data_IF_383228444880
#
_entry.id   IF_383228444880
#
_cell.length_a   1.000
_cell.length_b   1.000
_cell.length_c   1.000
_cell.angle_alpha   90.00
_cell.angle_beta   90.00
_cell.angle_gamma   90.00
#
_symmetry.space_group_name_H-M   'P 1'
#
loop_
_entity.id
_entity.type
_entity.pdbx_description
1 polymer ?
#
# COMPACT_ATOMS: atom_id res chain seq x y z
N UNK A 1 25.14 5.19 -17.50
CA UNK A 1 25.24 4.00 -17.09
C UNK A 1 25.26 3.27 -15.70
N UNK A 2 25.92 4.17 -15.12
CA UNK A 2 26.63 3.64 -14.04
C UNK A 2 25.68 3.68 -12.28
N UNK A 3 24.47 4.52 -12.32
CA UNK A 3 24.02 4.91 -11.35
C UNK A 3 22.88 3.55 -11.00
N UNK A 4 22.42 3.10 -12.01
CA UNK A 4 21.65 1.97 -11.49
C UNK A 4 22.37 0.35 -11.42
N UNK A 5 23.77 0.03 -11.93
CA UNK A 5 24.66 -0.52 -11.65
C UNK A 5 25.23 -0.74 -10.09
N UNK A 6 25.53 0.73 -9.87
CA UNK A 6 25.96 0.89 -8.38
C UNK A 6 24.58 0.79 -7.21
N UNK A 7 23.43 0.52 -7.90
CA UNK A 7 22.75 0.44 -6.87
C UNK A 7 22.20 -0.87 -6.84
N UNK A 8 21.83 -1.64 -8.02
CA UNK A 8 22.20 -3.24 -8.16
C UNK A 8 23.57 -3.82 -7.28
N UNK A 9 24.27 -3.19 -7.38
CA UNK A 9 25.38 -3.83 -6.40
C UNK A 9 25.36 -3.89 -4.89
N UNK A 10 24.91 -2.24 -5.05
CA UNK A 10 24.92 -1.92 -3.61
C UNK A 10 23.31 -3.17 -2.55
N UNK A 11 22.52 -3.37 -3.16
CA UNK A 11 21.57 -4.33 -3.18
C UNK A 11 21.72 -5.63 -2.68
N UNK A 12 22.90 -5.91 -4.01
CA UNK A 12 22.92 -7.23 -3.76
C UNK A 12 24.32 -7.40 -2.27
N UNK A 13 25.04 -6.74 -2.48
CA UNK A 13 25.73 -6.55 -0.62
C UNK A 13 25.08 -6.63 0.61
N UNK A 14 23.73 -5.74 0.67
CA UNK A 14 22.72 -5.81 1.67
C UNK A 14 22.62 -6.77 1.56
N UNK A 15 22.12 -7.96 0.23
CA UNK A 15 21.40 -9.37 0.77
C UNK A 15 22.48 -9.91 1.00
N UNK A 16 23.29 -10.44 1.00
CA UNK A 16 24.80 -10.99 0.94
C UNK A 16 24.82 -10.80 2.58
N UNK A 17 24.91 -9.65 2.99
CA UNK A 17 24.99 -9.26 4.31
C UNK A 17 24.14 -9.69 5.23
N UNK A 18 22.68 -9.40 4.61
CA UNK A 18 21.64 -10.00 5.56
C UNK A 18 21.45 -11.44 5.63
N UNK A 19 21.90 -11.61 4.25
CA UNK A 19 22.08 -13.42 4.50
C UNK A 19 22.65 -14.18 5.50
N UNK A 20 23.94 -13.65 5.38
CA UNK A 20 25.09 -14.16 6.49
C UNK A 20 24.67 -13.82 7.87
N UNK A 21 24.70 -12.27 8.25
CA UNK A 21 24.47 -12.14 9.32
C UNK A 21 23.55 -12.08 10.44
N UNK A 22 22.52 -11.77 9.60
CA UNK A 22 20.84 -11.89 9.95
C UNK A 22 19.77 -12.71 9.86
N UNK A 23 20.32 -13.77 9.05
CA UNK A 23 19.54 -15.21 8.67
C UNK A 23 19.71 -16.32 9.33
N UNK A 24 19.30 -16.17 10.82
CA UNK A 24 20.30 -17.42 11.51
C UNK A 24 18.90 -18.57 12.06
N UNK A 25 17.40 -17.88 11.98
CA UNK A 25 16.64 -18.25 12.69
C UNK A 25 15.30 -18.96 11.04
N UNK A 26 14.53 -19.68 11.86
CA UNK A 26 13.35 -20.29 10.40
C UNK A 26 12.88 -18.73 10.09
N UNK A 27 12.43 -18.46 11.16
CA UNK A 27 11.25 -16.89 10.70
C UNK A 27 12.56 -15.82 9.87
N UNK A 28 13.93 -15.83 10.55
CA UNK A 28 14.14 -14.54 9.58
C UNK A 28 14.55 -15.11 8.29
N UNK A 29 14.60 -16.53 7.72
CA UNK A 29 14.86 -16.94 6.94
C UNK A 29 13.29 -16.96 6.06
N UNK A 30 12.48 -17.28 6.67
CA UNK A 30 11.09 -16.36 5.98
C UNK A 30 10.91 -15.12 5.05
N UNK A 31 11.35 -14.52 6.13
CA UNK A 31 11.27 -12.96 5.85
C UNK A 31 12.39 -12.50 5.06
N UNK A 32 13.57 -13.24 4.72
CA UNK A 32 14.34 -12.92 3.95
C UNK A 32 13.91 -13.29 2.49
N UNK A 33 13.52 -14.44 2.44
CA UNK A 33 12.88 -14.68 1.58
C UNK A 33 11.47 -14.31 0.29
N UNK A 34 11.02 -13.09 1.23
CA UNK A 34 9.72 -12.18 1.12
C UNK A 34 10.21 -11.19 0.55
N UNK A 35 11.54 -10.89 1.50
CA UNK A 35 12.30 -9.87 0.71
C UNK A 35 13.00 -9.91 -0.56
N UNK A 36 13.42 -10.77 -1.03
CA UNK A 36 14.00 -11.45 -2.42
C UNK A 36 12.63 -11.46 -2.84
N UNK A 37 11.43 -12.05 -2.75
CA UNK A 37 10.68 -12.30 -3.93
C UNK A 37 9.82 -10.47 -3.93
N UNK A 38 9.81 -9.57 -3.58
CA UNK A 38 9.71 -8.49 -3.30
C UNK A 38 10.97 -7.21 -4.19
N UNK A 39 11.79 -7.72 -3.88
CA UNK A 39 13.22 -6.70 -4.68
C UNK A 39 13.25 -7.07 -6.00
N UNK A 40 13.41 -8.63 -5.92
CA UNK A 40 13.42 -8.69 -7.42
C UNK A 40 12.75 -8.47 -8.67
N UNK A 41 11.25 -8.25 -8.89
CA UNK A 41 10.23 -7.09 -10.08
C UNK A 41 10.76 -5.95 -9.76
N UNK A 42 11.31 -5.33 -8.51
CA UNK A 42 11.25 -3.76 -7.94
C UNK A 42 12.95 -3.46 -9.21
N UNK A 43 14.14 -4.44 -8.66
CA UNK A 43 15.20 -4.19 -9.23
C UNK A 43 15.05 -4.50 -10.79
N UNK A 44 14.37 -5.32 -11.10
CA UNK A 44 14.48 -5.76 -12.57
C UNK A 44 13.26 -4.06 -13.36
N UNK A 45 12.44 -3.31 -12.11
CA UNK A 45 11.89 -2.41 -13.02
C UNK A 45 12.77 -1.26 -13.33
N UNK A 46 13.98 -1.53 -12.31
CA UNK A 46 14.91 0.07 -12.03
C UNK A 46 15.93 0.01 -13.30
N UNK A 47 16.11 -1.45 -13.43
CA UNK A 47 16.93 -1.79 -14.62
C UNK A 47 16.70 -1.39 -16.35
N UNK A 48 15.10 -1.60 -16.21
CA UNK A 48 14.71 -1.66 -17.49
C UNK A 48 14.11 -0.25 -17.64
N UNK A 49 13.87 0.58 -16.45
CA UNK A 49 13.30 1.79 -16.23
C UNK A 49 14.26 2.63 -16.92
N UNK A 50 14.01 4.23 -16.47
CA UNK A 50 14.50 5.43 -16.80
C UNK A 50 15.39 5.74 -16.10
N UNK A 51 15.85 4.91 -15.08
CA UNK A 51 17.47 5.09 -14.55
C UNK A 51 18.10 4.01 -15.27
N UNK A 52 17.65 2.92 -15.61
CA UNK A 52 18.90 2.07 -16.13
C UNK A 52 18.66 2.14 -17.72
N UNK A 53 18.00 1.23 -18.58
CA UNK A 53 17.83 0.65 -20.06
C UNK A 53 17.54 2.00 -20.77
N UNK A 54 16.29 2.91 -19.59
CA UNK A 54 15.08 3.97 -20.74
C UNK A 54 14.47 3.34 -21.56
N UNK A 55 14.02 2.00 -21.67
CA UNK A 55 13.45 1.50 -22.52
C UNK A 55 11.56 1.57 -22.21
N UNK A 56 11.10 2.55 -21.38
CA UNK A 56 9.92 3.19 -21.38
C UNK A 56 9.94 4.24 -22.05
N UNK A 57 9.09 4.11 -22.94
CA UNK A 57 8.82 5.16 -24.08
C UNK A 57 7.70 5.81 -23.33
N UNK A 58 6.80 6.75 -23.72
CA UNK A 58 6.09 7.64 -23.74
C UNK A 58 4.83 6.49 -24.11
N UNK A 59 5.01 5.86 -25.29
CA UNK A 59 3.80 4.68 -25.76
C UNK A 59 3.72 3.68 -25.47
N UNK A 60 4.54 3.26 -24.61
CA UNK A 60 4.73 2.01 -23.91
C UNK A 60 3.85 2.54 -22.42
N UNK A 61 4.10 3.82 -21.92
CA UNK A 61 3.66 4.42 -20.36
C UNK A 61 1.77 3.92 -21.08
N UNK A 62 1.32 4.84 -21.79
CA UNK A 62 0.03 4.70 -22.42
C UNK A 62 -0.53 3.09 -23.00
N UNK A 63 0.20 2.24 -23.38
CA UNK A 63 0.09 1.07 -23.69
C UNK A 63 -0.56 -0.18 -21.93
N UNK A 64 0.66 0.72 -21.31
CA UNK A 64 0.47 -0.38 -20.03
C UNK A 64 -0.92 0.53 -18.89
N UNK A 65 -1.16 1.86 -19.15
CA UNK A 65 -2.50 2.55 -18.63
C UNK A 65 -3.34 1.42 -18.23
N UNK A 66 -4.10 0.22 -19.13
CA UNK A 66 -5.11 0.12 -18.68
C UNK A 66 -4.62 -1.20 -17.70
N UNK A 67 -3.98 -1.88 -17.83
CA UNK A 67 -3.28 -2.78 -17.00
C UNK A 67 -2.75 -2.47 -15.64
N UNK A 68 -2.50 -1.14 -15.32
CA UNK A 68 -1.89 -0.64 -14.29
C UNK A 68 -3.21 -0.10 -13.78
N UNK A 69 -4.02 0.40 -14.07
CA UNK A 69 -5.68 0.71 -13.52
C UNK A 69 -6.57 -0.61 -13.05
N UNK A 70 -6.27 -1.82 -14.03
CA UNK A 70 -7.03 -2.80 -14.13
C UNK A 70 -6.07 -3.27 -11.89
N UNK A 71 -4.61 -3.10 -12.17
CA UNK A 71 -3.93 -3.66 -10.70
C UNK A 71 -4.54 -2.90 -9.95
N UNK A 72 -4.74 -1.65 -9.94
CA UNK A 72 -5.22 -0.37 -8.69
C UNK A 72 -6.57 -0.67 -8.18
N UNK A 73 -7.15 -1.39 -9.03
CA UNK A 73 -8.95 -1.66 -8.90
C UNK A 73 -8.88 -3.16 -8.15
N UNK A 74 -7.60 -3.65 -8.63
CA UNK A 74 -7.69 -5.26 -7.94
C UNK A 74 -7.20 -5.61 -6.68
N UNK A 75 -6.69 -4.54 -6.31
CA UNK A 75 -6.25 -3.65 -4.93
C UNK A 75 -7.54 -3.52 -3.95
N UNK A 76 -7.94 -2.50 -4.72
CA UNK A 76 -9.18 -1.91 -3.98
C UNK A 76 -10.41 -3.03 -3.39
N UNK A 77 -10.70 -3.67 -4.73
CA UNK A 77 -11.39 -4.66 -4.62
C UNK A 77 -11.18 -5.66 -3.91
N UNK A 78 -10.04 -6.31 -3.44
CA UNK A 78 -9.45 -6.72 -2.14
C UNK A 78 -9.83 -6.90 -0.69
N UNK A 79 -9.80 -5.07 -0.62
CA UNK A 79 -9.44 -4.46 0.39
C UNK A 79 -11.02 -4.53 0.65
N UNK A 80 -11.80 -3.96 0.15
CA UNK A 80 -13.51 -3.77 -0.11
C UNK A 80 -14.08 -5.22 0.54
N UNK A 81 -13.21 -6.34 -0.42
CA UNK A 81 -13.63 -7.88 0.28
C UNK A 81 -13.77 -7.60 1.90
N UNK A 82 -12.63 -7.61 2.32
CA UNK A 82 -12.31 -7.76 3.33
C UNK A 82 -12.88 -6.90 4.79
N UNK A 83 -13.13 -6.06 4.31
CA UNK A 83 -13.83 -5.07 5.00
C UNK A 83 -15.18 -4.34 4.67
N UNK A 84 -16.21 -5.63 4.58
CA UNK A 84 -17.48 -5.00 3.88
C UNK A 84 -18.44 -3.81 5.03
N UNK A 85 -19.78 -3.33 4.80
CA UNK A 85 -20.21 -2.34 4.92
C UNK A 85 -20.20 -3.05 7.24
N UNK A 86 -21.10 -4.52 6.99
CA UNK A 86 -21.39 -4.87 8.25
C UNK A 86 -20.59 -4.96 9.06
N UNK A 87 -19.18 -5.98 8.43
CA UNK A 87 -17.95 -6.15 9.03
C UNK A 87 -17.78 -4.90 10.25
N UNK A 88 -17.49 -3.73 9.29
CA UNK A 88 -17.08 -2.73 10.02
C UNK A 88 -17.97 -2.24 11.38
N UNK A 89 -19.22 -2.39 11.29
CA UNK A 89 -20.12 -2.08 11.87
C UNK A 89 -20.12 -2.80 13.54
N UNK A 90 -19.70 -4.27 13.36
CA UNK A 90 -19.22 -5.11 14.34
C UNK A 90 -18.01 -5.05 15.13
N UNK A 91 -16.99 -4.22 14.38
CA UNK A 91 -16.08 -3.78 15.07
C UNK A 91 -16.19 -3.21 16.28
N UNK A 92 -15.19 -3.71 17.80
CA UNK A 92 -15.39 -2.78 19.01
C UNK A 92 -15.26 -1.02 18.56
N UNK A 93 -15.75 -0.14 19.04
CA UNK A 93 -15.95 1.19 18.97
C UNK A 93 -14.61 1.72 19.22
N UNK A 94 -13.62 1.18 20.48
CA UNK A 94 -13.12 1.73 21.00
C UNK A 94 -11.81 1.19 19.67
N UNK A 95 -11.42 -0.03 19.00
CA UNK A 95 -10.35 -0.11 18.21
C UNK A 95 -11.13 0.52 16.53
N UNK A 96 -12.02 1.22 16.46
CA UNK A 96 -12.48 2.10 16.01
C UNK A 96 -12.09 3.25 15.51
N UNK A 97 -11.86 3.66 16.87
CA UNK A 97 -11.59 5.16 17.12
C UNK A 97 -10.20 5.53 17.14
N UNK A 98 -9.39 4.10 18.12
CA UNK A 98 -8.73 4.27 17.73
C UNK A 98 -7.12 4.47 16.31
N UNK A 99 -7.85 3.32 15.54
CA UNK A 99 -7.56 3.32 14.19
C UNK A 99 -7.69 4.26 13.83
N UNK A 100 -8.71 5.61 13.72
CA UNK A 100 -9.23 6.31 13.07
C UNK A 100 -8.00 7.71 13.62
N UNK A 101 -8.17 7.73 14.82
CA UNK A 101 -7.29 8.33 15.25
C UNK A 101 -5.47 8.03 14.84
N UNK A 102 -5.31 6.80 15.35
CA UNK A 102 -3.82 6.86 14.61
C UNK A 102 -4.23 7.16 13.13
N UNK A 103 -4.31 6.56 12.46
CA UNK A 103 -4.38 6.85 10.90
C UNK A 103 -4.30 8.24 10.38
N UNK A 104 -5.36 9.22 11.40
CA UNK A 104 -5.52 10.39 11.07
C UNK A 104 -4.29 11.45 11.57
N UNK A 105 -3.40 11.02 12.32
CA UNK A 105 -2.36 11.69 13.24
C UNK A 105 -1.14 11.26 12.15
N UNK A 106 -1.31 10.00 12.27
CA UNK A 106 0.06 9.43 10.97
C UNK A 106 -0.16 10.30 9.99
N UNK A 107 -1.09 10.25 9.18
CA UNK A 107 -1.01 11.33 7.99
C UNK A 107 -0.94 12.41 7.76
N UNK A 108 -1.25 13.56 9.10
CA UNK A 108 -1.14 14.38 9.66
C UNK A 108 0.51 14.68 9.89
N UNK A 109 0.98 14.10 10.53
CA UNK A 109 2.05 14.34 10.40
C UNK A 109 3.49 13.38 9.64
N UNK A 110 2.84 12.90 8.55
CA UNK A 110 3.61 12.35 7.37
C UNK A 110 3.73 13.10 6.31
N UNK A 111 1.74 14.51 6.71
CA UNK A 111 1.82 15.38 5.57
C UNK A 111 2.91 16.40 6.20
N UNK A 112 3.18 16.65 7.11
CA UNK A 112 3.85 18.23 7.54
C UNK A 112 5.26 18.24 6.93
N UNK A 113 5.65 16.95 7.69
CA UNK A 113 6.84 16.45 7.36
C UNK A 113 7.62 16.28 5.51
N UNK A 114 6.39 15.89 5.15
CA UNK A 114 6.94 15.67 3.46
C UNK A 114 6.81 16.64 3.04
N UNK A 115 5.56 17.81 3.22
CA UNK A 115 5.93 19.23 2.68
C UNK A 115 7.19 20.03 2.90
N UNK A 116 7.59 19.69 4.25
CA UNK A 116 8.74 20.48 4.76
C UNK A 116 9.63 19.79 4.02
N UNK A 117 10.13 18.48 3.50
CA UNK A 117 11.19 17.93 2.79
C UNK A 117 11.07 18.50 1.72
N UNK A 118 9.71 18.29 0.89
CA UNK A 118 9.89 18.66 -0.68
C UNK A 118 10.24 20.31 -0.62
N UNK A 119 9.75 21.09 0.69
CA UNK A 119 9.94 22.74 0.20
C UNK A 119 11.23 22.68 0.65
N UNK A 120 12.42 22.56 1.17
CA UNK A 120 13.45 22.48 1.16
C UNK A 120 14.81 21.88 -0.01
N UNK A 121 13.51 20.92 -0.98
CA UNK A 121 14.26 20.73 -1.94
C UNK A 121 13.99 21.96 -3.21
N UNK A 122 13.00 22.64 -3.18
CA UNK A 122 12.79 23.69 -3.41
C UNK A 122 11.87 23.45 -5.14
N UNK A 123 11.24 22.24 -4.80
CA UNK A 123 10.12 21.99 -5.98
C UNK A 123 8.91 22.80 -5.66
N UNK A 124 8.29 22.82 -7.37
CA UNK A 124 6.83 23.78 -7.37
C UNK A 124 6.12 23.94 -6.30
N UNK A 125 5.78 24.71 -5.75
CA UNK A 125 4.50 24.16 -4.95
C UNK A 125 3.02 23.68 -4.98
N UNK A 126 2.89 23.29 -6.53
CA UNK A 126 2.31 21.84 -7.19
C UNK A 126 2.49 21.15 -6.78
N UNK A 127 3.68 20.88 -6.69
CA UNK A 127 4.45 19.40 -7.04
C UNK A 127 4.52 19.15 -5.33
N UNK A 128 4.68 19.78 -4.82
CA UNK A 128 5.20 19.91 -3.15
C UNK A 128 3.22 19.43 -2.47
N UNK A 129 2.77 19.67 -3.22
CA UNK A 129 1.37 19.90 -2.41
C UNK A 129 0.54 18.04 -2.82
N UNK A 130 0.81 18.11 -4.13
CA UNK A 130 0.30 16.68 -4.47
C UNK A 130 1.17 15.35 -3.96
N UNK A 131 2.82 15.62 -4.77
CA UNK A 131 3.44 14.65 -3.35
C UNK A 131 3.15 14.30 -2.41
N UNK A 132 3.21 15.43 -1.33
CA UNK A 132 3.43 15.68 0.14
C UNK A 132 1.92 14.27 0.36
N UNK A 133 1.03 14.64 -0.14
CA UNK A 133 -0.22 14.19 0.09
C UNK A 133 -0.30 12.59 -0.33
N UNK A 134 0.46 12.06 -1.66
CA UNK A 134 1.05 10.89 -2.23
C UNK A 134 1.61 10.11 -0.71
N UNK A 135 2.90 10.92 -0.76
CA UNK A 135 3.87 10.71 0.09
C UNK A 135 3.23 10.19 1.97
N UNK A 136 2.44 11.25 2.27
CA UNK A 136 1.84 10.96 3.62
C UNK A 136 0.86 9.46 3.70
N UNK A 137 -0.18 9.61 2.48
CA UNK A 137 -1.18 8.03 2.35
C UNK A 137 -0.32 7.35 2.23
N UNK A 138 0.84 6.87 1.90
CA UNK A 138 1.60 5.69 1.00
C UNK A 138 2.43 5.15 2.77
N UNK A 139 2.76 6.70 3.14
CA UNK A 139 3.15 6.14 4.53
C UNK A 139 2.40 5.83 5.80
N UNK A 140 1.15 6.19 5.55
CA UNK A 140 0.17 5.91 6.79
C UNK A 140 -0.03 4.87 7.16
N UNK A 141 -0.04 4.02 5.76
CA UNK A 141 -0.82 2.60 6.15
C UNK A 141 0.47 1.49 7.05
N UNK A 142 -0.78 0.88 7.77
CA UNK A 142 0.17 -0.23 8.58
C UNK A 142 0.55 -1.64 7.92
N UNK A 143 1.61 -2.31 7.93
CA UNK A 143 1.62 -3.48 7.58
C UNK A 143 1.36 -4.69 7.85
N UNK A 144 -0.32 -5.21 7.31
CA UNK A 144 -0.57 -6.43 8.27
C UNK A 144 0.56 -7.85 7.66
N UNK A 145 1.26 -7.48 6.63
CA UNK A 145 2.06 -8.77 6.23
C UNK A 145 3.47 -9.15 7.67
N UNK A 146 3.66 -7.76 8.50
CA UNK A 146 4.28 -8.16 9.88
C UNK A 146 3.76 -8.54 11.00
N UNK A 147 2.19 -8.86 10.92
CA UNK A 147 1.84 -9.55 12.02
C UNK A 147 1.92 -11.33 11.89
N UNK A 148 1.94 -12.04 10.58
CA UNK A 148 2.58 -12.95 10.09
C UNK A 148 3.86 -13.11 11.14
N UNK A 149 4.96 -12.73 11.01
CA UNK A 149 5.90 -12.86 11.12
C UNK A 149 6.21 -12.67 12.80
N UNK A 150 5.28 -12.05 13.49
CA UNK A 150 4.97 -11.65 15.09
C UNK A 150 4.26 -13.07 15.45
N UNK A 151 3.20 -13.75 15.12
CA UNK A 151 2.99 -14.92 15.35
C UNK A 151 4.25 -15.79 15.69
N UNK A 152 4.93 -15.89 14.78
CA UNK A 152 5.98 -17.25 14.75
C UNK A 152 7.07 -16.88 15.50
N UNK A 153 7.47 -15.92 16.62
CA UNK A 153 8.17 -15.43 17.24
C UNK A 153 7.74 -15.43 18.69
N UNK A 154 6.69 -15.01 18.72
CA UNK A 154 6.02 -15.39 20.54
C UNK A 154 4.55 -15.72 20.08
N UNK A 155 4.52 -16.56 21.29
CA UNK A 155 2.94 -17.13 21.66
C UNK A 155 2.26 -15.96 22.05
N UNK A 156 1.96 -14.76 21.07
CA UNK A 156 1.01 -14.30 21.48
C UNK A 156 -0.05 -14.42 21.52
N UNK A 157 -1.47 -13.67 22.07
CA UNK A 157 -3.00 -14.08 22.17
C UNK A 157 -3.78 -14.36 20.91
N UNK A 158 -4.22 -14.96 20.59
CA UNK A 158 -5.23 -14.92 19.60
C UNK A 158 -6.35 -13.59 19.20
N UNK A 159 -6.53 -12.98 20.58
CA UNK A 159 -6.94 -11.64 20.48
C UNK A 159 -6.21 -10.53 20.03
N UNK A 160 -4.75 -10.39 20.55
CA UNK A 160 -3.81 -9.71 20.16
C UNK A 160 -3.71 -9.76 18.71
N UNK A 161 -3.57 -11.10 17.89
CA UNK A 161 -3.34 -10.78 16.46
C UNK A 161 -4.37 -10.20 15.62
N UNK A 162 -5.77 -10.97 16.49
CA UNK A 162 -7.00 -10.23 15.77
C UNK A 162 -6.71 -8.62 15.84
N UNK A 163 -6.77 -7.64 17.22
CA UNK A 163 -6.77 -6.57 16.84
C UNK A 163 -5.79 -5.36 16.04
N UNK A 164 -4.37 -6.13 16.30
CA UNK A 164 -3.72 -5.61 15.13
C UNK A 164 -3.83 -5.51 13.35
N UNK A 165 -4.74 -7.25 13.30
CA UNK A 165 -4.68 -7.02 12.21
C UNK A 165 -6.44 -6.28 11.99
N UNK A 166 -7.10 -6.06 12.50
CA UNK A 166 -8.27 -4.97 12.49
C UNK A 166 -7.50 -3.67 12.32
N UNK A 167 -6.61 -3.15 13.10
CA UNK A 167 -6.01 -1.73 13.11
C UNK A 167 -5.51 -1.49 11.91
N UNK A 168 -4.73 -2.51 11.53
CA UNK A 168 -3.71 -2.30 10.04
C UNK A 168 -4.82 -1.84 9.25
N UNK A 169 -6.21 -2.89 9.01
CA UNK A 169 -7.23 -3.30 7.74
C UNK A 169 -8.24 -2.06 7.89
N UNK A 170 -8.25 -1.35 8.96
CA UNK A 170 -9.18 -0.20 9.06
C UNK A 170 -7.84 1.15 8.61
N UNK A 171 -6.63 1.25 8.96
CA UNK A 171 -6.29 2.01 8.58
C UNK A 171 -5.93 2.17 6.84
N UNK A 172 -5.35 1.01 6.37
CA UNK A 172 -5.84 0.30 5.08
C UNK A 172 -7.03 1.51 4.44
N UNK A 173 -8.19 1.08 4.94
CA UNK A 173 -9.26 1.12 4.27
C UNK A 173 -9.38 3.15 4.38
N UNK A 174 -8.89 4.08 5.68
CA UNK A 174 -8.81 4.89 5.81
C UNK A 174 -7.94 5.80 4.69
N UNK A 175 -6.91 5.24 4.22
CA UNK A 175 -5.66 5.86 3.12
C UNK A 175 -6.59 5.21 2.13
N UNK A 176 -7.51 4.50 1.91
CA UNK A 176 -8.04 3.94 0.53
C UNK A 176 -8.88 5.20 0.46
N UNK A 177 -10.01 5.34 1.10
CA UNK A 177 -11.14 6.14 1.14
C UNK A 177 -10.24 7.38 1.12
N UNK A 178 -9.33 8.48 2.00
CA UNK A 178 -8.98 9.58 1.46
C UNK A 178 -7.78 9.64 0.19
N UNK A 179 -7.33 8.73 0.25
CA UNK A 179 -6.83 8.72 -1.38
C UNK A 179 -7.61 8.89 -2.51
N UNK A 180 -8.75 8.12 -2.69
CA UNK A 180 -9.87 8.00 -3.74
C UNK A 180 -10.66 9.69 -3.69
N UNK A 181 -10.53 10.43 -2.38
CA UNK A 181 -11.17 11.80 -2.06
C UNK A 181 -10.43 12.95 -2.87
N UNK A 182 -8.96 12.53 -2.69
CA UNK A 182 -7.87 13.22 -3.17
C UNK A 182 -7.74 13.48 -4.62
N UNK A 183 -7.44 12.37 -4.75
CA UNK A 183 -6.65 11.61 -6.48
C UNK A 183 -7.48 12.54 -7.36
N UNK A 184 -8.87 12.91 -7.73
CA UNK A 184 -9.54 13.50 -8.20
C UNK A 184 -9.41 15.10 -8.34
N UNK A 185 -8.80 15.50 -6.78
CA UNK A 185 -8.63 16.96 -6.74
C UNK A 185 -7.27 17.43 -7.94
N UNK A 186 -6.38 16.69 -8.44
CA UNK A 186 -5.59 16.64 -9.76
C UNK A 186 -5.55 16.93 -10.79
N UNK A 187 -7.02 16.22 -11.07
CA UNK A 187 -7.79 16.45 -12.41
C UNK A 187 -8.41 17.30 -12.57
N UNK A 188 -9.26 17.48 -11.84
CA UNK A 188 -10.76 18.48 -11.84
C UNK A 188 -10.33 20.06 -11.70
N UNK A 189 -10.90 20.79 -12.75
CA UNK A 189 -10.37 22.19 -12.93
C UNK A 189 -11.72 22.96 -12.02
N UNK A 190 -12.66 22.21 -11.65
CA UNK A 190 -13.51 22.75 -10.70
C UNK A 190 -13.97 22.30 -9.18
N UNK A 191 -14.21 23.15 -8.66
CA UNK A 191 -15.05 22.18 -7.40
C UNK A 191 -16.18 21.19 -7.41
N UNK A 192 -17.29 21.85 -8.44
CA UNK A 192 -18.64 21.04 -8.52
C UNK A 192 -18.17 19.87 -9.20
N UNK A 193 -17.30 20.09 -10.63
CA UNK A 193 -16.96 18.75 -11.29
C UNK A 193 -16.47 17.70 -10.18
N UNK A 194 -15.70 18.04 -9.46
CA UNK A 194 -15.03 17.06 -8.50
C UNK A 194 -15.81 16.31 -7.56
N UNK A 195 -16.98 17.02 -7.22
CA UNK A 195 -17.86 16.77 -6.50
C UNK A 195 -18.69 15.49 -7.24
N UNK A 196 -19.13 16.12 -8.19
CA UNK A 196 -19.56 15.45 -9.20
C UNK A 196 -19.35 13.85 -9.50
N UNK A 197 -17.92 14.28 -9.82
CA UNK A 197 -17.09 12.98 -10.28
C UNK A 197 -17.04 11.57 -9.08
N UNK A 198 -16.84 12.37 -7.87
CA UNK A 198 -16.52 11.70 -6.74
C UNK A 198 -17.96 10.96 -6.23
N UNK A 199 -19.50 11.76 -6.44
CA UNK A 199 -20.59 10.78 -6.69
C UNK A 199 -21.28 10.09 -7.24
N UNK A 200 -20.71 10.51 -8.54
CA UNK A 200 -20.66 9.38 -9.26
C UNK A 200 -19.80 8.03 -9.67
N UNK A 201 -18.78 8.09 -9.45
CA UNK A 201 -18.17 7.21 -9.65
C UNK A 201 -18.32 5.88 -7.98
N UNK A 202 -19.18 6.83 -7.00
CA UNK A 202 -19.19 5.80 -5.75
C UNK A 202 -20.35 5.00 -6.21
N UNK A 203 -21.36 5.86 -6.60
CA UNK A 203 -23.44 5.34 -7.44
C UNK A 203 -22.78 4.09 -8.00
N UNK A 204 -22.04 4.43 -9.47
CA UNK A 204 -21.82 3.68 -10.32
C UNK A 204 -20.86 2.10 -9.73
N UNK A 205 -20.41 2.27 -8.81
CA UNK A 205 -19.44 1.28 -7.92
C UNK A 205 -20.62 0.35 -7.15
N UNK A 206 -21.09 0.87 -6.40
CA UNK A 206 -22.84 0.09 -5.19
C UNK A 206 -23.17 -0.23 -6.24
N UNK A 207 -23.57 0.06 -7.76
CA UNK A 207 -24.78 -0.31 -8.69
C UNK A 207 -23.97 -1.45 -9.42
N UNK A 208 -22.38 -1.46 -9.57
CA UNK A 208 -21.64 -3.12 -10.63
C UNK A 208 -21.69 -3.88 -9.32
N UNK A 209 -20.72 -3.56 -8.11
CA UNK A 209 -20.94 -4.52 -6.66
C UNK A 209 -22.15 -4.99 -6.76
N UNK A 210 -23.59 -4.49 -6.78
CA UNK A 210 -24.68 -5.31 -6.18
C UNK A 210 -25.04 -5.96 -7.78
N UNK A 211 -24.76 -5.54 -8.77
CA UNK A 211 -25.05 -6.29 -9.79
C UNK A 211 -24.29 -7.75 -9.63
N UNK A 212 -22.81 -7.41 -9.72
CA UNK A 212 -22.33 -8.69 -9.76
C UNK A 212 -22.79 -9.54 -8.39
N UNK A 213 -22.89 -8.78 -7.42
CA UNK A 213 -23.65 -9.94 -6.39
C UNK A 213 -24.22 -10.91 -6.51
N UNK A 214 -25.34 -10.28 -7.03
CA UNK A 214 -26.91 -10.66 -7.70
C UNK A 214 -25.92 -11.72 -8.74
N UNK A 215 -25.28 -11.88 -9.48
CA UNK A 215 -24.70 -12.31 -10.29
C UNK A 215 -24.05 -13.94 -9.53
N UNK A 216 -23.29 -13.90 -9.08
CA UNK A 216 -22.63 -14.74 -8.30
C UNK A 216 -23.27 -15.58 -7.47
N UNK A 217 -24.75 -14.70 -7.11
CA UNK A 217 -25.63 -16.08 -6.37
C UNK A 217 -26.23 -16.65 -7.26
N UNK A 218 -26.11 -16.76 -8.36
CA UNK A 218 -26.49 -17.77 -9.32
C UNK A 218 -25.90 -18.53 -10.22
N UNK A 219 -24.72 -18.58 -9.76
CA UNK A 219 -23.42 -19.43 -9.92
C UNK A 219 -23.00 -20.18 -8.98
N UNK A 220 -22.55 -21.70 -9.92
CA UNK A 220 -22.28 -22.65 -8.23
C UNK A 220 -20.72 -22.43 -8.89
N UNK A 221 -19.87 -22.63 -7.52
CA UNK A 221 -18.82 -22.16 -6.54
C UNK A 221 -17.57 -22.31 -8.17
N UNK A 222 -16.43 -21.48 -7.68
CA UNK A 222 -15.47 -21.95 -8.54
C UNK A 222 -15.08 -20.97 -9.58
N UNK A 223 -15.22 -21.35 -10.89
CA UNK A 223 -14.72 -20.25 -11.94
C UNK A 223 -15.56 -19.38 -12.76
N UNK A 224 -16.80 -19.67 -12.24
CA UNK A 224 -18.22 -18.70 -13.00
C UNK A 224 -17.90 -17.53 -12.34
N UNK A 225 -17.38 -17.95 -10.36
CA UNK A 225 -17.71 -16.80 -9.39
C UNK A 225 -15.92 -15.63 -9.45
N UNK A 226 -14.63 -16.35 -10.52
CA UNK A 226 -13.85 -15.60 -10.91
C UNK A 226 -13.96 -14.76 -12.14
N UNK A 227 -14.83 -15.73 -12.82
CA UNK A 227 -15.61 -14.52 -14.43
C UNK A 227 -16.27 -13.10 -14.06
N UNK A 228 -17.54 -13.82 -12.84
CA UNK A 228 -18.29 -11.95 -12.48
C UNK A 228 -16.70 -11.09 -11.65
N UNK A 229 -15.83 -11.98 -10.47
CA UNK A 229 -15.26 -10.45 -10.03
C UNK A 229 -13.89 -9.80 -11.31
N UNK A 230 -13.67 -11.01 -12.07
CA UNK A 230 -12.62 -9.93 -13.16
C UNK A 230 -13.95 -9.32 -14.17
N UNK A 231 -15.06 -9.55 -14.56
CA UNK A 231 -15.96 -9.08 -15.18
C UNK A 231 -15.77 -7.56 -14.10
N UNK A 232 -16.39 -7.51 -13.40
CA UNK A 232 -16.08 -6.38 -12.10
C UNK A 232 -15.12 -5.30 -12.13
N UNK A 233 -13.88 -6.16 -12.33
CA UNK A 233 -12.68 -5.00 -12.04
C UNK A 233 -12.42 -4.78 -13.51
N UNK A 234 -12.42 -5.09 -15.01
CA UNK A 234 -12.42 -5.14 -15.95
C UNK A 234 -13.30 -3.75 -16.27
N UNK A 235 -14.84 -3.75 -16.04
CA UNK A 235 -15.74 -2.54 -15.96
C UNK A 235 -15.27 -1.41 -15.27
N UNK A 236 -15.11 -2.02 -13.96
CA UNK A 236 -14.45 -0.81 -13.18
C UNK A 236 -13.45 -0.16 -13.42
N UNK A 237 -12.35 -0.52 -13.96
CA UNK A 237 -10.92 -0.23 -14.05
C UNK A 237 -11.07 0.36 -15.59
N UNK A 238 -11.97 -0.13 -16.92
CA UNK A 238 -12.43 0.32 -17.78
C UNK A 238 -12.68 2.06 -17.60
N UNK A 239 -14.00 2.01 -16.88
CA UNK A 239 -14.63 3.12 -16.61
C UNK A 239 -14.09 4.03 -15.89
N UNK A 240 -12.61 3.90 -14.89
CA UNK A 240 -11.60 4.56 -14.37
C UNK A 240 -11.00 5.39 -15.28
N UNK A 241 -10.51 4.61 -16.16
CA UNK A 241 -9.79 4.90 -17.67
C UNK A 241 -10.70 5.67 -18.60
N UNK A 242 -11.49 5.63 -18.83
CA UNK A 242 -12.19 6.75 -19.46
C UNK A 242 -12.76 8.05 -18.80
N UNK A 243 -13.29 7.86 -17.46
CA UNK A 243 -13.95 9.23 -17.04
C UNK A 243 -12.42 10.09 -15.76
N UNK A 244 -11.77 9.32 -15.78
CA UNK A 244 -10.60 9.58 -14.26
C UNK A 244 -10.98 9.39 -13.52
N UNK A 245 -12.22 8.36 -12.94
CA UNK A 245 -12.50 7.93 -11.49
C UNK A 245 -11.13 7.24 -10.93
N UNK A 246 -10.85 7.21 -9.61
CA UNK A 246 -9.90 6.49 -9.00
C UNK A 246 -10.25 5.18 -8.96
N UNK A 247 -9.65 4.25 -9.19
CA UNK A 247 -9.88 2.56 -9.41
C UNK A 247 -10.09 1.87 -8.11
N UNK A 248 -9.11 2.43 -7.67
CA UNK A 248 -9.00 1.68 -5.94
C UNK A 248 -10.41 1.88 -5.05
N UNK A 249 -10.65 2.94 -5.14
CA UNK A 249 -11.64 3.57 -4.44
C UNK A 249 -13.26 2.94 -4.99
N UNK A 250 -13.36 2.72 -6.02
CA UNK A 250 -14.27 2.61 -7.03
C UNK A 250 -14.61 0.81 -7.07
N UNK A 251 -13.27 0.37 -6.74
CA UNK A 251 -13.29 -0.75 -6.56
C UNK A 251 -13.06 -1.54 -5.13
N UNK A 252 -12.94 -0.43 -4.51
CA UNK A 252 -13.55 -0.81 -2.70
C UNK A 252 -14.96 -0.50 -2.33
N UNK A 253 -15.54 -0.24 -2.77
CA UNK A 253 -16.80 0.48 -2.50
C UNK A 253 -17.90 -0.73 -3.25
N UNK A 254 -17.20 -1.42 -4.76
CA UNK A 254 -18.14 -2.54 -5.03
C UNK A 254 -17.52 -4.03 -4.51
N UNK A 255 -16.27 -3.78 -3.74
CA UNK A 255 -16.25 -4.96 -2.92
C UNK A 255 -16.71 -4.96 -1.92
N UNK A 256 -16.81 -3.88 -0.76
CA UNK A 256 -17.91 -3.55 -0.12
C UNK A 256 -19.13 -4.15 -0.03
N UNK A 257 -19.59 -3.63 -1.13
CA UNK A 257 -21.17 -4.28 -1.33
C UNK A 257 -21.15 -5.84 -1.43
N UNK A 258 -20.51 -6.27 -2.18
CA UNK A 258 -20.06 -7.60 -2.39
C UNK A 258 -20.25 -8.79 -1.09
N UNK A 259 -19.48 -8.02 -0.49
CA UNK A 259 -18.93 -8.81 1.11
C UNK A 259 -19.80 -8.51 2.00
N UNK A 260 -20.68 -7.43 1.70
CA UNK A 260 -22.11 -7.17 2.71
C UNK A 260 -22.89 -8.14 3.12
N UNK A 261 -22.84 -9.07 1.90
CA UNK A 261 -23.69 -10.40 1.62
C UNK A 261 -23.62 -11.76 2.48
N UNK A 262 -22.41 -11.52 3.16
CA UNK A 262 -22.24 -12.47 4.25
C UNK A 262 -21.51 -13.74 3.82
N UNK A 263 -22.47 -14.57 2.82
CA UNK A 263 -22.44 -15.96 2.44
C UNK A 263 -21.09 -16.54 2.17
N UNK A 264 -20.88 -15.95 0.67
CA UNK A 264 -19.64 -16.05 0.06
C UNK A 264 -18.00 -15.59 0.27
N UNK A 265 -18.35 -15.04 1.34
CA UNK A 265 -17.33 -13.77 1.85
C UNK A 265 -15.69 -14.31 1.80
N UNK A 266 -15.62 -15.72 2.10
CA UNK A 266 -14.66 -16.52 2.46
C UNK A 266 -14.26 -17.11 1.09
N UNK A 267 -15.14 -17.50 0.67
CA UNK A 267 -15.23 -18.16 -0.97
C UNK A 267 -14.20 -17.24 -2.42
N UNK A 268 -15.01 -16.03 -2.01
CA UNK A 268 -14.37 -14.90 -2.81
C UNK A 268 -12.78 -14.50 -2.28
N UNK A 269 -12.90 -14.57 -1.15
CA UNK A 269 -11.43 -13.87 -0.81
C UNK A 269 -10.59 -15.20 -1.08
N UNK A 270 -10.68 -16.43 -1.10
CA UNK A 270 -9.97 -17.44 -1.26
C UNK A 270 -9.28 -17.49 -2.93
N UNK A 271 -10.51 -17.25 -3.56
CA UNK A 271 -10.44 -17.31 -5.25
C UNK A 271 -9.65 -16.45 -5.61
N UNK A 272 -9.67 -15.11 -4.85
CA UNK A 272 -8.93 -14.30 -5.03
C UNK A 272 -7.81 -13.85 -4.67
N UNK A 273 -6.85 -14.33 -3.42
CA UNK A 273 -5.90 -14.94 -2.72
C UNK A 273 -4.81 -15.17 -3.63
N UNK A 274 -4.65 -16.10 -4.78
CA UNK A 274 -3.67 -16.35 -5.68
C UNK A 274 -3.14 -15.62 -6.17
N UNK A 275 -4.19 -14.31 -7.08
CA UNK A 275 -3.48 -13.21 -8.01
C UNK A 275 -3.59 -11.80 -6.93
N UNK A 276 -3.04 -11.99 -5.79
CA UNK A 276 -2.64 -10.64 -4.97
C UNK A 276 -1.55 -10.24 -5.25
N UNK A 277 -0.91 -11.99 -4.89
CA UNK A 277 0.77 -11.33 -4.65
C UNK A 277 1.60 -11.25 -5.81
N UNK A 278 0.88 -11.98 -7.34
CA UNK A 278 1.35 -10.81 -9.02
C UNK A 278 1.16 -9.71 -9.15
N UNK A 279 0.06 -9.35 -8.51
CA UNK A 279 -0.13 -8.22 -8.72
C UNK A 279 0.49 -7.09 -8.01
N UNK A 280 0.39 -7.11 -6.83
CA UNK A 280 2.15 -6.46 -5.76
C UNK A 280 3.28 -6.82 -6.78
N UNK A 281 3.51 -7.90 -6.82
CA UNK A 281 4.69 -7.93 -7.50
C UNK A 281 4.69 -6.94 -9.21
N UNK A 282 4.09 -6.86 -9.42
CA UNK A 282 3.84 -5.88 -10.92
C UNK A 282 3.76 -4.59 -10.51
N UNK A 283 2.94 -4.24 -9.70
CA UNK A 283 3.04 -2.59 -8.81
C UNK A 283 4.55 -2.55 -8.56
N UNK A 284 5.13 -3.19 -8.08
CA UNK A 284 6.64 -2.75 -7.76
C UNK A 284 7.33 -3.03 -8.57
N UNK A 285 7.96 -3.77 -9.88
CA UNK A 285 8.12 -3.58 -10.83
C UNK A 285 7.89 -2.75 -11.63
N UNK A 286 6.51 -1.78 -11.51
CA UNK A 286 6.10 -0.62 -12.29
C UNK A 286 6.95 0.57 -11.04
N UNK A 287 6.83 0.23 -10.07
CA UNK A 287 7.30 1.83 -9.22
C UNK A 287 9.06 1.86 -9.34
N UNK A 288 9.61 0.65 -9.76
CA UNK A 288 10.80 0.72 -9.77
C UNK A 288 11.27 1.29 -11.44
N UNK A 289 10.12 0.68 -12.51
CA UNK A 289 10.75 1.66 -13.84
C UNK A 289 10.54 2.93 -13.85
N UNK A 290 9.55 3.46 -12.76
CA UNK A 290 9.50 4.96 -12.49
C UNK A 290 10.14 5.36 -12.20
N UNK A 291 11.04 4.96 -11.05
CA UNK A 291 12.49 5.18 -10.39
C UNK A 291 13.34 6.06 -11.09
N UNK A 292 13.54 7.65 -10.50
CA UNK A 292 13.96 8.98 -11.07
C UNK A 292 14.98 9.31 -10.16
N UNK A 293 15.99 8.74 -9.68
CA UNK A 293 17.22 8.65 -8.90
C UNK A 293 17.82 9.96 -9.03
N UNK A 294 18.03 10.50 -7.70
CA UNK A 294 18.51 11.76 -7.67
C UNK A 294 19.68 11.64 -6.72
N UNK A 295 20.94 11.94 -7.07
CA UNK A 295 22.45 11.32 -5.99
C UNK A 295 22.26 11.89 -4.46
N UNK A 296 21.45 12.87 -4.19
CA UNK A 296 21.45 12.98 -2.80
C UNK A 296 20.19 12.92 -2.28
N UNK A 297 18.94 13.43 -2.75
CA UNK A 297 17.89 13.01 -2.36
C UNK A 297 17.39 11.56 -2.15
N UNK A 298 17.24 10.76 -2.85
CA UNK A 298 17.04 9.54 -2.69
C UNK A 298 17.66 8.67 -1.44
N UNK A 299 18.27 8.87 -1.47
CA UNK A 299 19.62 8.28 0.18
C UNK A 299 19.26 8.75 1.04
N UNK A 300 18.87 9.77 0.86
CA UNK A 300 18.41 10.63 2.49
C UNK A 300 17.48 10.26 2.62
N UNK A 301 16.23 10.64 1.68
CA UNK A 301 14.84 10.72 2.03
C UNK A 301 13.81 9.47 2.52
N UNK A 302 14.61 8.43 1.99
CA UNK A 302 14.29 7.26 2.48
C UNK A 302 14.33 6.93 3.70
N UNK A 303 15.49 6.46 4.77
CA UNK A 303 16.07 6.10 5.69
C UNK A 303 15.46 7.41 6.46
N UNK A 304 15.08 8.94 6.20
CA UNK A 304 14.68 9.83 6.77
C UNK A 304 13.22 9.70 7.26
N UNK A 305 12.49 9.25 6.64
CA UNK A 305 10.72 8.72 5.80
C UNK A 305 10.76 7.19 7.11
N UNK A 306 11.35 6.89 7.02
CA UNK A 306 11.47 5.50 7.89
C UNK A 306 11.08 5.71 9.15
N UNK A 307 12.42 6.38 9.12
CA UNK A 307 12.76 6.97 11.21
C UNK A 307 11.89 7.62 10.93
N UNK A 308 11.10 9.02 10.33
CA UNK A 308 9.98 9.70 10.93
C UNK A 308 9.03 8.84 11.16
N UNK A 309 8.60 8.07 10.58
CA UNK A 309 7.47 6.91 10.51
C UNK A 309 7.48 5.89 12.21
N UNK A 310 8.52 5.58 11.74
CA UNK A 310 8.58 4.77 13.50
C UNK A 310 8.56 5.89 14.70
N UNK A 311 9.02 7.09 14.50
CA UNK A 311 9.15 7.67 15.89
C UNK A 311 7.62 8.04 16.07
N UNK A 312 6.90 9.07 15.00
CA UNK A 312 5.47 9.09 14.24
C UNK A 312 4.51 7.71 15.31
N UNK A 313 4.47 6.63 14.38
CA UNK A 313 4.01 5.15 15.20
C UNK A 313 3.66 4.92 16.54
N UNK A 314 5.45 4.84 17.17
CA UNK A 314 5.75 4.79 18.33
C UNK A 314 4.68 5.92 19.47
N UNK A 315 4.76 7.12 19.30
CA UNK A 315 4.33 7.86 19.48
C UNK A 315 3.00 8.11 19.50
N UNK A 316 2.28 7.90 18.58
CA UNK A 316 1.02 7.29 18.10
C UNK A 316 0.03 6.40 19.10
N UNK A 317 0.97 5.17 19.43
CA UNK A 317 0.68 4.03 19.93
C UNK A 317 0.60 4.33 21.64
N UNK A 318 1.59 4.84 21.95
CA UNK A 318 1.54 5.22 22.78
C UNK A 318 0.42 6.37 23.76
N UNK A 319 0.33 7.31 22.98
CA UNK A 319 -0.77 8.38 23.22
C UNK A 319 -2.24 7.91 23.11
N UNK A 320 -2.35 6.97 21.97
CA UNK A 320 -4.03 6.75 22.35
C UNK A 320 -4.39 5.48 22.22
N UNK A 321 -3.26 4.72 22.25
CA UNK A 321 -3.38 2.75 22.95
C UNK A 321 -3.87 3.24 24.54
N UNK A 322 -4.61 2.86 25.00
CA UNK A 322 -4.98 2.97 25.92
C UNK A 322 -4.42 1.67 27.15
N UNK A 323 -4.17 1.99 28.46
CA UNK A 323 -3.57 0.64 29.07
C UNK A 323 -4.81 -0.59 29.09
N UNK A 324 -6.17 -0.19 29.02
CA UNK A 324 -7.01 -1.43 29.00
C UNK A 324 -6.89 -2.63 27.72
N UNK A 325 -6.33 -2.36 26.85
CA UNK A 325 -6.03 -3.60 25.86
C UNK A 325 -5.19 -4.32 26.03
N UNK A 326 -3.85 -4.06 25.88
CA UNK A 326 -2.79 -4.47 26.20
C UNK A 326 -1.78 -4.79 27.54
N UNK A 327 -1.10 -5.47 27.74
CA UNK A 327 -0.07 -5.48 28.83
C UNK A 327 1.38 -4.67 28.27
N UNK A 328 1.87 -4.02 28.93
CA UNK A 328 3.16 -3.01 28.29
C UNK A 328 3.96 -3.93 27.80
N UNK A 329 3.97 -5.06 28.46
CA UNK A 329 5.23 -5.95 27.79
C UNK A 329 4.95 -6.23 26.43
N UNK A 330 3.78 -6.38 25.70
CA UNK A 330 3.00 -6.62 24.46
C UNK A 330 3.56 -5.61 23.26
N UNK A 331 3.66 -4.15 23.79
CA UNK A 331 3.78 -3.15 23.07
C UNK A 331 4.70 -2.98 22.03
N UNK A 332 5.75 -3.62 22.89
CA UNK A 332 7.43 -3.71 22.16
C UNK A 332 7.46 -4.50 20.52
N UNK A 333 7.23 -5.47 20.34
CA UNK A 333 7.07 -6.48 19.37
C UNK A 333 6.08 -5.69 17.99
N UNK A 334 5.23 -4.95 19.17
CA UNK A 334 4.05 -4.05 18.17
C UNK A 334 4.96 -3.19 17.55
N UNK A 335 5.89 -2.28 17.84
CA UNK A 335 6.31 -1.26 17.14
C UNK A 335 7.57 -1.62 16.40
N UNK A 336 7.93 -2.56 16.52
CA UNK A 336 9.12 -3.05 15.35
C UNK A 336 8.18 -3.47 14.33
N UNK A 337 7.13 -4.33 14.49
CA UNK A 337 5.73 -4.60 13.11
C UNK A 337 5.43 -3.81 12.29
N UNK A 338 5.41 -2.17 13.09
CA UNK A 338 5.16 -1.09 12.27
C UNK A 338 6.01 -0.17 11.54
N UNK A 339 6.98 -0.82 11.55
CA UNK A 339 8.17 -0.76 10.12
C UNK A 339 7.47 -0.89 8.80
N UNK A 340 7.51 -2.06 8.30
CA UNK A 340 7.19 -2.25 6.94
C UNK A 340 5.78 -1.14 6.36
N UNK A 341 6.13 -0.94 5.61
CA UNK A 341 4.81 0.15 4.95
C UNK A 341 3.90 -0.93 4.13
N UNK A 342 2.71 -0.92 4.24
CA UNK A 342 1.57 -1.38 3.47
C UNK A 342 1.27 -1.56 2.26
N UNK A 343 0.56 -2.69 2.06
CA UNK A 343 0.48 -2.94 0.49
C UNK A 343 -0.10 -2.40 -0.45
N UNK A 344 -0.55 -1.18 0.02
CA UNK A 344 -0.93 -0.13 -1.16
C UNK A 344 -0.23 0.82 -1.12
N UNK A 345 1.34 0.77 -0.68
CA UNK A 345 1.99 1.68 -0.74
C UNK A 345 2.80 1.61 -2.69
N UNK A 346 2.99 0.75 -3.01
CA UNK A 346 3.53 0.29 -4.54
C UNK A 346 1.91 0.76 -5.27
N UNK A 347 0.72 0.85 -4.61
CA UNK A 347 -0.33 1.50 -5.66
C UNK A 347 -0.19 2.75 -5.77
N UNK A 348 0.12 3.23 -4.29
CA UNK A 348 -0.24 4.88 -4.57
C UNK A 348 0.72 5.34 -5.20
N UNK A 349 2.34 4.51 -5.06
CA UNK A 349 3.52 5.35 -5.89
C UNK A 349 3.04 5.29 -7.20
N UNK A 350 2.58 4.15 -7.87
CA UNK A 350 2.38 3.52 -9.13
C UNK A 350 1.21 5.37 -10.13
N UNK A 351 0.52 5.19 -9.14
CA UNK A 351 -1.13 6.43 -9.10
C UNK A 351 -0.29 7.09 -9.22
N UNK A 352 0.35 8.26 -8.64
CA UNK A 352 1.50 9.44 -8.27
C UNK A 352 1.82 9.74 -9.78
N UNK A 353 3.07 8.60 -10.46
CA UNK A 353 3.37 8.87 -11.16
C UNK A 353 2.32 8.81 -12.31
N UNK A 354 1.36 8.45 -12.64
CA UNK A 354 0.61 8.34 -13.77
C UNK A 354 -0.09 9.91 -13.78
N UNK A 355 -0.80 10.44 -12.88
CA UNK A 355 -0.79 11.66 -11.97
C UNK A 355 -0.59 12.61 -13.08
N UNK A 356 1.32 12.67 -12.53
CA UNK A 356 2.33 13.53 -12.30
C UNK A 356 3.30 13.22 -13.45
N UNK A 357 3.96 12.86 -14.35
CA UNK A 357 5.00 12.81 -15.16
C UNK A 357 5.98 13.80 -14.66
N UNK A 358 6.00 14.12 -14.12
CA UNK A 358 7.65 14.96 -13.32
C UNK A 358 8.47 14.76 -12.60
N UNK A 359 9.62 15.20 -12.42
CA UNK A 359 10.72 14.61 -12.18
C UNK A 359 10.57 14.22 -10.47
N UNK A 360 9.66 15.22 -9.93
CA UNK A 360 9.42 14.77 -8.56
C UNK A 360 8.41 13.69 -8.34
N UNK A 361 7.53 13.40 -8.80
CA UNK A 361 7.19 12.02 -8.93
C UNK A 361 7.41 10.78 -9.32
N UNK A 362 8.34 10.94 -9.95
CA UNK A 362 9.35 9.97 -10.49
C UNK A 362 10.35 9.87 -9.43
N UNK A 363 10.81 10.44 -8.51
CA UNK A 363 11.69 10.55 -7.31
C UNK A 363 10.65 10.16 -5.85
N UNK A 364 9.35 10.42 -5.92
CA UNK A 364 8.42 9.98 -4.38
C UNK A 364 8.41 8.15 -5.12
N UNK A 365 7.71 8.48 -6.60
CA UNK A 365 7.19 6.87 -6.36
C UNK A 365 8.44 5.89 -5.95
N UNK A 366 9.49 6.09 -6.76
CA UNK A 366 10.67 4.92 -6.97
C UNK A 366 11.30 5.04 -5.01
N UNK A 367 10.95 6.43 -4.64
CA UNK A 367 11.57 6.71 -2.98
C UNK A 367 10.13 5.74 -2.36
N UNK A 368 9.25 5.71 -2.39
CA UNK A 368 8.36 4.85 -2.26
C UNK A 368 8.67 3.19 -1.67
N UNK A 369 9.17 3.08 -3.45
CA UNK A 369 9.38 1.47 -3.52
C UNK A 369 10.53 0.89 -2.62
N UNK A 370 11.80 1.98 -2.91
CA UNK A 370 12.85 1.90 -1.67
C UNK A 370 12.13 1.39 -0.60
N UNK A 371 11.73 2.77 -0.08
CA UNK A 371 11.37 2.47 1.52
C UNK A 371 10.54 1.67 2.11
N UNK A 372 9.90 0.90 0.79
CA UNK A 372 8.71 -0.23 0.93
C UNK A 372 9.92 -1.37 0.96
N UNK A 373 11.12 -1.19 0.77
CA UNK A 373 11.87 -3.16 0.56
C UNK A 373 12.86 -2.39 1.84
N UNK A 374 13.28 -1.43 2.09
CA UNK A 374 14.51 -0.87 3.04
C UNK A 374 13.45 -1.41 4.87
N UNK A 375 12.07 -1.22 4.38
CA UNK A 375 10.65 -1.33 5.85
C UNK A 375 11.12 -2.90 6.33
N UNK A 376 11.33 -3.79 5.40
CA UNK A 376 11.33 -4.96 5.24
C UNK A 376 12.54 -5.61 5.77
N UNK A 377 13.79 -5.08 5.26
CA UNK A 377 15.59 -5.13 5.31
C UNK A 377 15.67 -4.57 7.11
N UNK A 378 14.90 -3.42 7.59
CA UNK A 378 14.68 -2.92 8.72
C UNK A 378 14.34 -3.92 9.91
N UNK A 379 13.58 -4.16 9.38
CA UNK A 379 12.03 -5.26 10.26
C UNK A 379 12.99 -6.62 10.46
N UNK A 380 13.93 -7.32 9.68
CA UNK A 380 14.78 -8.09 9.88
C UNK A 380 15.84 -8.00 10.76
N UNK A 381 16.80 -6.80 10.82
CA UNK A 381 17.53 -6.08 11.72
C UNK A 381 17.16 -6.38 12.88
N UNK A 382 15.85 -5.55 13.09
CA UNK A 382 15.58 -5.73 14.46
C UNK A 382 14.90 -6.69 15.12
N UNK A 383 14.53 -7.92 14.89
CA UNK A 383 13.97 -9.35 14.88
C UNK A 383 15.39 -9.79 15.12
N UNK A 384 16.27 -9.47 14.47
CA UNK A 384 17.60 -10.21 15.24
C UNK A 384 18.06 -9.57 16.33
N UNK A 385 18.03 -8.68 16.40
CA UNK A 385 18.25 -7.81 17.63
C UNK A 385 17.57 -8.00 18.95
N UNK A 386 16.42 -8.16 18.86
CA UNK A 386 15.56 -8.67 20.31
C UNK A 386 15.44 -10.02 20.36
N UNK A 387 15.92 -10.45 19.75
CA UNK A 387 16.23 -12.22 19.60
C UNK A 387 17.54 -12.57 20.47
N UNK A 388 18.60 -12.03 20.42
CA UNK A 388 19.80 -11.94 21.27
C UNK A 388 20.23 -11.33 22.74
N UNK A 389 19.09 -10.57 22.98
CA UNK A 389 18.35 -9.43 24.41
C UNK A 389 17.69 -10.81 25.28
#
# INVERSE_FOLDING_TARGET
>A
MGTPLILCVTFLLVFLFLRIFCVRTEATREIFRELLIISIPFMAGVYVGVSGLDLMTDALTVQTLPLLEFSLGFQGLYWGLFFGFRDIRYFDVNVKRFAALHSFFMFTGMLAASYMLLYLVHFPAWEILIGGIYLSLALTQISSASLLFLKKFRKHSSSFAFLFKTVSGLSGLFTIILFGILSPMGISTSMPHFILNLVAQVLIALVAGRLVYMGIKRVSQGEGMLIWLLSLLLINSGMSYFFGFNPLLMNLVSGMVISSGGFWKQQIQDTLKPLVRPVILFLLFYTGLSLKLHPWLTPAIVPGLILLRFILNRWSFRRFFTKQVLEVEEIRPILTSLIPLGVLTPAIAVHLHLISSSACSGIISGGLGLAYIAGYALMILLIQWEVHR
#
